data_IF_263391482335
#
_entry.id   IF_263391482335
#
_cell.length_a   1.000
_cell.length_b   1.000
_cell.length_c   1.000
_cell.angle_alpha   90.00
_cell.angle_beta   90.00
_cell.angle_gamma   90.00
#
_symmetry.space_group_name_H-M   'P 1'
#
loop_
_entity.id
_entity.type
_entity.pdbx_description
1 polymer ?
#
# COMPACT_ATOMS: atom_id res chain seq x y z
N UNK A 1 53.88 -31.40 -10.72
CA UNK A 1 54.27 -31.88 -12.29
C UNK A 1 52.77 -32.35 -12.65
N UNK A 2 52.36 -31.11 -13.62
CA UNK A 2 51.50 -31.24 -14.56
C UNK A 2 49.53 -31.92 -13.54
N UNK A 3 49.16 -30.70 -13.84
CA UNK A 3 48.12 -30.52 -15.07
C UNK A 3 46.85 -31.26 -15.09
N UNK A 4 45.35 -31.44 -15.38
CA UNK A 4 44.83 -31.69 -16.09
C UNK A 4 42.99 -31.89 -15.77
N UNK A 5 42.18 -31.06 -15.86
CA UNK A 5 40.77 -31.30 -15.69
C UNK A 5 39.96 -30.67 -17.32
N UNK A 6 39.54 -31.41 -18.07
CA UNK A 6 38.67 -31.45 -18.99
C UNK A 6 37.14 -30.68 -18.98
N UNK A 7 36.82 -30.11 -19.53
CA UNK A 7 35.73 -29.73 -20.25
C UNK A 7 35.07 -30.51 -20.82
N UNK A 8 33.69 -30.90 -20.96
CA UNK A 8 32.28 -30.80 -22.14
C UNK A 8 31.61 -32.07 -22.12
N UNK A 9 30.66 -30.71 -21.92
CA UNK A 9 29.01 -31.54 -22.22
C UNK A 9 29.33 -31.13 -23.84
N UNK A 10 28.48 -31.75 -24.78
CA UNK A 10 27.08 -31.97 -24.73
C UNK A 10 26.54 -32.94 -25.80
N UNK A 11 25.18 -33.29 -25.49
CA UNK A 11 24.51 -33.46 -27.01
C UNK A 11 23.67 -34.80 -27.21
N UNK A 12 22.44 -34.93 -27.26
CA UNK A 12 21.99 -35.90 -28.13
C UNK A 12 20.80 -36.09 -26.76
N UNK A 13 18.97 -36.00 -27.81
CA UNK A 13 18.53 -36.00 -28.68
C UNK A 13 17.42 -36.49 -29.16
N UNK A 14 16.12 -36.05 -29.83
CA UNK A 14 15.11 -36.17 -30.26
C UNK A 14 13.95 -37.43 -29.40
N UNK A 15 12.66 -37.35 -29.75
CA UNK A 15 11.56 -36.87 -30.54
C UNK A 15 10.84 -36.95 -29.86
N UNK A 16 9.43 -36.15 -30.09
CA UNK A 16 8.07 -36.17 -30.03
C UNK A 16 7.17 -35.09 -31.13
N UNK A 17 6.84 -35.10 -32.32
CA UNK A 17 6.13 -34.25 -33.11
C UNK A 17 4.85 -34.92 -32.98
N UNK A 18 3.68 -34.10 -33.21
CA UNK A 18 2.56 -34.04 -33.84
C UNK A 18 1.56 -33.74 -33.60
N UNK A 19 0.37 -33.14 -33.66
CA UNK A 19 -0.18 -31.86 -34.94
C UNK A 19 -1.08 -31.79 -34.81
N UNK A 20 -1.07 -30.35 -35.13
CA UNK A 20 -2.48 -29.79 -36.25
C UNK A 20 -3.87 -30.05 -36.23
N UNK A 21 -3.86 -28.86 -35.53
CA UNK A 21 -5.45 -28.10 -36.12
C UNK A 21 -6.77 -28.66 -36.20
N UNK A 22 -7.78 -28.15 -37.38
CA UNK A 22 -8.16 -27.01 -37.46
C UNK A 22 -10.22 -26.62 -36.62
N UNK A 23 -10.56 -25.30 -36.48
CA UNK A 23 -11.68 -24.77 -37.14
C UNK A 23 -12.41 -25.15 -35.94
N UNK A 24 -13.50 -24.10 -35.45
CA UNK A 24 -14.90 -23.85 -34.53
C UNK A 24 -14.96 -22.70 -34.78
N UNK A 25 -15.27 -21.89 -35.83
CA UNK A 25 -16.36 -20.96 -35.52
C UNK A 25 -17.60 -20.83 -35.05
N UNK A 26 -17.83 -19.53 -34.26
CA UNK A 26 -19.12 -19.93 -34.32
C UNK A 26 -19.84 -17.96 -34.69
N UNK A 27 -21.06 -17.58 -34.83
CA UNK A 27 -21.05 -16.80 -36.14
C UNK A 27 -22.23 -15.47 -34.77
N UNK A 28 -22.03 -14.43 -35.31
CA UNK A 28 -23.07 -13.32 -34.63
C UNK A 28 -24.53 -13.23 -34.45
N UNK A 29 -25.37 -13.13 -33.73
CA UNK A 29 -26.60 -12.88 -33.79
C UNK A 29 -27.09 -12.40 -32.35
N UNK A 30 -27.47 -10.46 -32.49
CA UNK A 30 -29.21 -10.36 -33.39
C UNK A 30 -29.57 -8.62 -32.62
N UNK A 31 -29.55 -8.10 -33.40
CA UNK A 31 -30.10 -6.44 -33.28
C UNK A 31 -31.80 -6.57 -32.83
N UNK A 32 -32.03 -5.34 -32.17
CA UNK A 32 -32.89 -4.59 -32.21
C UNK A 32 -32.81 -3.96 -31.08
N UNK A 33 -32.55 -2.54 -30.69
CA UNK A 33 -33.78 -0.87 -30.90
C UNK A 33 -34.83 -1.29 -30.03
N UNK A 34 -34.66 -0.21 -29.32
CA UNK A 34 -36.03 0.76 -29.18
C UNK A 34 -35.66 1.88 -28.56
N UNK A 35 -36.24 2.86 -28.71
CA UNK A 35 -36.10 4.22 -28.06
C UNK A 35 -37.00 4.21 -27.13
N UNK A 36 -37.24 5.61 -26.27
CA UNK A 36 -38.02 6.22 -25.69
C UNK A 36 -38.10 6.63 -24.42
N UNK A 37 -37.22 7.53 -24.18
CA UNK A 37 -37.96 8.94 -23.88
C UNK A 37 -39.30 9.12 -22.94
N UNK A 38 -39.24 9.33 -21.91
CA UNK A 38 -39.99 10.22 -21.27
C UNK A 38 -39.41 10.50 -20.04
N UNK A 39 -39.52 11.84 -19.17
CA UNK A 39 -39.44 12.64 -18.72
C UNK A 39 -39.93 13.83 -19.41
N UNK A 40 -40.91 14.57 -18.81
CA UNK A 40 -40.85 15.25 -17.26
C UNK A 40 -42.37 15.63 -17.28
N UNK A 41 -42.67 15.73 -15.30
CA UNK A 41 -43.52 16.44 -15.00
C UNK A 41 -43.15 16.97 -13.88
N UNK A 42 -43.43 18.51 -13.53
CA UNK A 42 -43.32 19.26 -13.01
C UNK A 42 -44.73 19.78 -11.92
N UNK A 43 -43.99 20.07 -10.88
CA UNK A 43 -45.17 20.41 -9.85
C UNK A 43 -45.04 20.44 -8.11
N UNK A 44 -45.01 21.85 -7.81
CA UNK A 44 -45.00 22.44 -6.68
C UNK A 44 -44.54 21.97 -5.71
N UNK A 45 -43.53 22.53 -4.70
CA UNK A 45 -43.49 24.29 -4.13
C UNK A 45 -44.26 23.41 -2.69
N UNK A 46 -43.98 23.12 -1.92
CA UNK A 46 -44.50 23.82 -0.68
C UNK A 46 -43.62 24.01 0.41
N UNK A 47 -42.78 25.70 0.86
CA UNK A 47 -42.05 26.23 1.97
C UNK A 47 -43.01 25.63 3.04
N UNK A 48 -42.43 25.36 4.23
CA UNK A 48 -42.82 25.53 5.84
C UNK A 48 -41.15 25.81 6.54
N UNK A 49 -41.44 26.77 6.96
CA UNK A 49 -40.22 27.45 7.70
C UNK A 49 -39.83 26.45 9.18
N UNK A 50 -38.38 26.47 9.14
CA UNK A 50 -38.57 27.29 10.64
C UNK A 50 -38.08 25.64 11.53
N UNK A 51 -36.55 25.34 12.02
CA UNK A 51 -36.43 25.40 13.26
C UNK A 51 -34.77 25.17 13.20
N UNK A 52 -33.97 25.74 14.23
CA UNK A 52 -32.58 25.81 14.56
C UNK A 52 -32.23 23.92 15.11
N UNK A 53 -31.83 23.14 14.62
CA UNK A 53 -30.88 22.33 15.32
C UNK A 53 -29.66 22.89 15.09
N UNK A 54 -28.83 23.36 16.19
CA UNK A 54 -27.58 23.48 16.35
C UNK A 54 -27.31 21.77 16.22
N UNK A 55 -26.57 21.41 15.24
CA UNK A 55 -26.51 20.36 15.17
C UNK A 55 -24.91 21.06 14.78
N UNK A 56 -23.93 21.02 16.31
CA UNK A 56 -22.58 20.37 16.07
C UNK A 56 -22.20 19.60 15.26
N UNK A 57 -21.28 19.60 14.43
CA UNK A 57 -20.72 18.39 13.68
C UNK A 57 -20.32 17.78 14.52
N UNK A 58 -21.11 16.64 14.44
CA UNK A 58 -21.38 15.71 15.21
C UNK A 58 -19.64 14.85 15.27
N UNK A 59 -18.64 15.28 16.00
CA UNK A 59 -17.10 14.98 15.75
C UNK A 59 -16.96 13.38 15.36
N UNK A 60 -16.90 13.11 14.37
CA UNK A 60 -16.74 11.91 13.74
C UNK A 60 -15.28 11.09 14.46
N UNK A 61 -15.69 10.71 15.77
CA UNK A 61 -14.47 9.65 16.54
C UNK A 61 -13.84 9.28 15.62
N UNK A 62 -12.28 9.14 15.37
CA UNK A 62 -11.96 8.22 14.87
C UNK A 62 -11.60 7.01 15.26
N UNK A 63 -12.19 5.91 14.33
CA UNK A 63 -12.07 4.54 14.95
C UNK A 63 -10.27 3.80 15.21
N UNK A 64 -10.21 3.21 15.85
CA UNK A 64 -9.55 3.52 17.11
C UNK A 64 -8.19 3.62 17.03
N UNK A 65 -7.23 4.60 17.15
CA UNK A 65 -6.27 5.05 17.47
C UNK A 65 -5.86 4.50 19.16
N UNK A 66 -4.82 3.58 18.54
CA UNK A 66 -4.59 3.05 20.24
C UNK A 66 -4.02 4.39 20.69
N UNK A 67 -3.76 4.17 22.13
CA UNK A 67 -3.79 5.47 23.00
C UNK A 67 -2.16 5.55 22.67
N UNK A 68 -1.74 6.92 23.30
CA UNK A 68 -0.18 7.25 23.17
C UNK A 68 0.44 6.12 23.89
N UNK A 69 0.01 6.06 25.32
CA UNK A 69 0.35 4.85 26.24
C UNK A 69 0.75 3.37 25.68
N UNK A 70 -0.29 3.10 24.81
CA UNK A 70 -0.30 1.91 24.51
C UNK A 70 0.84 1.71 22.95
N UNK A 71 0.96 2.94 22.31
CA UNK A 71 1.57 3.11 21.18
C UNK A 71 2.92 3.18 21.67
N UNK A 72 3.09 3.48 22.94
CA UNK A 72 5.16 3.92 23.52
C UNK A 72 5.08 2.06 24.26
N UNK A 73 4.21 1.68 24.68
CA UNK A 73 4.07 -0.16 25.05
C UNK A 73 4.45 -0.93 23.96
N UNK A 74 3.88 -0.68 22.67
CA UNK A 74 4.17 -1.85 21.46
C UNK A 74 5.10 -1.08 20.82
N UNK A 75 5.59 -0.11 20.91
CA UNK A 75 7.21 0.72 20.17
C UNK A 75 8.19 0.07 21.74
N UNK A 76 8.23 -0.18 22.55
CA UNK A 76 9.04 -0.81 23.62
C UNK A 76 9.32 -2.04 23.59
N UNK A 77 8.52 -2.48 22.81
CA UNK A 77 8.45 -4.68 22.10
C UNK A 77 9.80 -4.93 20.95
N UNK A 78 9.81 -3.38 20.32
CA UNK A 78 10.50 -3.33 19.39
C UNK A 78 11.85 -4.01 19.21
N UNK A 79 13.07 -4.59 18.72
CA UNK A 79 13.89 -4.71 18.94
C UNK A 79 15.37 -3.18 18.22
N UNK A 80 16.00 -2.74 19.59
CA UNK A 80 16.68 -1.79 19.50
C UNK A 80 17.33 -1.99 18.10
N UNK A 81 17.81 -1.48 17.03
CA UNK A 81 18.08 -1.03 15.91
C UNK A 81 19.62 -0.74 16.15
N UNK A 82 20.63 -1.41 15.71
CA UNK A 82 22.20 -0.87 16.00
C UNK A 82 22.58 0.13 15.09
N UNK A 83 22.83 1.24 15.35
CA UNK A 83 23.44 2.36 14.06
C UNK A 83 24.36 1.27 12.97
N UNK A 84 24.49 -0.07 12.87
CA UNK A 84 26.11 -0.26 12.24
C UNK A 84 25.71 -0.28 10.74
N UNK A 85 26.71 0.52 10.33
CA UNK A 85 26.88 -0.04 8.75
C UNK A 85 26.98 -0.79 8.08
N UNK A 86 27.55 -2.15 8.70
CA UNK A 86 28.02 -3.22 8.61
C UNK A 86 26.90 -4.36 8.16
N UNK A 87 25.67 -4.32 9.44
CA UNK A 87 24.86 -5.04 9.37
C UNK A 87 23.53 -4.71 8.37
N UNK A 88 23.18 -2.93 8.95
CA UNK A 88 21.85 -2.85 8.17
C UNK A 88 20.83 -3.22 8.04
N UNK A 89 20.59 -3.50 9.47
CA UNK A 89 19.51 -4.10 9.96
C UNK A 89 17.82 -3.95 9.35
N UNK A 90 17.48 -4.32 9.07
CA UNK A 90 15.88 -4.63 8.62
C UNK A 90 14.92 -3.53 9.49
N UNK A 91 14.63 -2.19 9.17
CA UNK A 91 13.10 -1.61 10.38
C UNK A 91 12.54 -2.86 10.47
N UNK A 92 11.44 -2.79 12.05
CA UNK A 92 11.21 -3.53 12.61
C UNK A 92 9.77 -2.32 12.65
N UNK A 93 8.72 -3.08 12.74
CA UNK A 93 7.50 -2.21 13.25
C UNK A 93 6.38 -3.31 14.29
N UNK A 94 5.06 -2.93 14.33
CA UNK A 94 4.17 -2.93 14.36
C UNK A 94 3.03 -2.91 14.13
N UNK A 95 1.69 -3.19 14.12
CA UNK A 95 0.50 -2.55 13.84
C UNK A 95 -0.63 -3.74 14.60
N UNK A 96 -1.59 -3.01 15.77
CA UNK A 96 -2.31 -3.46 16.17
C UNK A 96 -3.74 -2.88 15.52
N UNK A 97 -4.51 -4.01 14.96
CA UNK A 97 -5.92 -4.42 14.05
C UNK A 97 -6.80 -3.96 15.17
N UNK A 98 -8.29 -3.67 14.89
CA UNK A 98 -9.57 -3.21 15.44
C UNK A 98 -9.61 -4.44 16.70
N UNK A 99 -9.16 -5.88 16.21
CA UNK A 99 -9.55 -6.96 17.10
C UNK A 99 -8.39 -6.85 18.15
N UNK A 100 -7.51 -6.13 18.46
CA UNK A 100 -6.41 -6.14 19.24
C UNK A 100 -5.66 -7.09 18.90
N UNK A 101 -4.99 -7.53 17.60
CA UNK A 101 -3.89 -8.40 16.84
C UNK A 101 -2.93 -7.56 16.67
N UNK A 102 -1.73 -8.27 16.45
CA UNK A 102 -0.42 -8.03 16.43
C UNK A 102 0.00 -8.41 15.18
N UNK A 103 0.35 -7.50 14.42
CA UNK A 103 0.63 -7.94 12.95
C UNK A 103 2.57 -7.32 12.92
N UNK A 104 3.37 -8.43 12.63
CA UNK A 104 5.15 -7.91 12.70
C UNK A 104 4.50 -7.13 11.03
N UNK A 105 5.26 -5.96 10.99
CA UNK A 105 6.12 -4.95 9.50
C UNK A 105 7.42 -5.23 9.97
N UNK A 106 7.79 -5.19 8.26
CA UNK A 106 9.13 -5.47 8.24
C UNK A 106 9.71 -4.42 6.77
N UNK A 107 10.26 -3.99 7.20
CA UNK A 107 11.12 -3.47 5.51
C UNK A 107 12.31 -4.54 5.01
N UNK A 108 12.35 -3.88 3.76
CA UNK A 108 12.64 -4.69 2.31
C UNK A 108 11.78 -5.22 1.53
N UNK A 109 12.28 -5.75 -0.10
CA UNK A 109 11.99 -6.10 -1.16
C UNK A 109 11.45 -7.68 -0.60
N UNK A 110 11.74 -8.51 -0.21
CA UNK A 110 11.55 -9.87 0.65
C UNK A 110 10.49 -10.00 1.42
N UNK A 111 9.57 -10.90 1.09
CA UNK A 111 8.37 -11.53 2.08
C UNK A 111 8.83 -11.79 3.54
N UNK A 112 8.05 -11.95 4.42
CA UNK A 112 8.40 -11.63 5.88
C UNK A 112 9.07 -13.12 6.35
N UNK A 113 8.48 -14.31 5.58
CA UNK A 113 8.67 -15.85 4.96
C UNK A 113 10.42 -16.59 4.11
N UNK A 114 10.59 -15.20 3.94
CA UNK A 114 11.69 -15.35 2.96
C UNK A 114 11.78 -15.69 1.50
N UNK A 115 10.28 -16.61 1.36
CA UNK A 115 10.29 -16.38 0.30
C UNK A 115 9.24 -15.90 -0.64
N UNK A 116 10.13 -15.29 -1.67
CA UNK A 116 10.13 -14.50 -2.89
C UNK A 116 10.22 -12.92 -2.11
N UNK A 117 8.97 -12.20 -3.21
CA UNK A 117 8.96 -10.77 -3.49
C UNK A 117 7.60 -10.26 -2.15
N UNK A 118 8.07 -9.36 -1.54
CA UNK A 118 6.94 -8.89 -1.03
C UNK A 118 6.12 -7.96 -1.81
N UNK A 119 4.68 -8.24 -1.65
CA UNK A 119 3.48 -7.88 -2.14
C UNK A 119 3.74 -6.70 -2.35
N UNK A 120 3.49 -5.85 -1.04
CA UNK A 120 3.12 -4.02 -0.88
C UNK A 120 4.58 -3.63 -1.56
N UNK A 121 6.29 -4.45 -1.52
CA UNK A 121 7.16 -3.74 -2.19
C UNK A 121 6.99 -3.56 -3.57
N UNK A 122 5.66 -4.45 -4.23
CA UNK A 122 5.69 -4.31 -5.69
C UNK A 122 4.52 -3.41 -5.79
N UNK A 123 3.71 -3.23 -5.13
CA UNK A 123 2.07 -2.35 -5.34
C UNK A 123 2.82 -0.70 -5.22
N UNK A 124 4.02 -0.95 -4.10
CA UNK A 124 4.15 0.55 -4.19
C UNK A 124 5.17 0.94 -5.70
N UNK A 125 5.97 0.16 -6.21
CA UNK A 125 6.59 0.66 -7.29
C UNK A 125 6.11 0.85 -8.31
N UNK A 126 4.60 -0.05 -8.55
CA UNK A 126 3.69 0.53 -9.47
C UNK A 126 2.74 1.91 -9.02
N UNK A 127 2.34 1.70 -7.98
CA UNK A 127 1.69 3.12 -7.89
C UNK A 127 2.53 3.95 -8.26
N UNK A 128 4.06 4.59 -7.73
CA UNK A 128 4.55 5.49 -7.84
C UNK A 128 4.88 5.39 -9.43
N UNK A 129 5.44 4.81 -10.52
CA UNK A 129 5.12 4.52 -11.83
C UNK A 129 4.21 4.98 -12.23
N UNK A 130 2.74 4.56 -11.90
CA UNK A 130 1.61 5.07 -12.37
C UNK A 130 1.60 6.37 -12.11
N UNK A 131 1.51 6.94 -11.27
CA UNK A 131 1.35 8.62 -10.42
C UNK A 131 2.87 9.26 -10.33
N UNK A 132 3.84 8.68 -11.42
CA UNK A 132 4.81 9.42 -12.00
C UNK A 132 5.17 9.91 -11.03
N UNK A 133 4.99 9.68 -9.47
CA UNK A 133 6.17 9.64 -8.75
C UNK A 133 7.37 9.65 -8.64
N UNK A 134 8.70 10.49 -8.18
CA UNK A 134 10.00 10.14 -8.54
C UNK A 134 10.45 9.58 -9.98
N UNK A 135 12.01 9.22 -9.54
CA UNK A 135 12.33 8.68 -11.28
C UNK A 135 12.00 7.49 -11.51
N UNK A 136 11.52 7.39 -13.14
CA UNK A 136 11.01 6.35 -13.63
C UNK A 136 11.94 5.05 -14.02
N UNK A 137 13.26 5.68 -14.16
CA UNK A 137 14.24 4.42 -14.32
C UNK A 137 15.33 3.86 -12.88
N UNK A 138 14.71 4.01 -12.22
CA UNK A 138 15.17 3.73 -11.27
C UNK A 138 14.38 2.31 -10.32
N UNK A 139 15.15 2.34 -8.92
CA UNK A 139 13.99 0.98 -8.29
C UNK A 139 14.09 2.22 -7.32
N UNK A 140 12.73 2.80 -6.50
CA UNK A 140 12.66 3.65 -5.44
C UNK A 140 12.93 3.32 -4.41
N UNK A 141 14.29 3.53 -3.66
CA UNK A 141 13.96 3.37 -2.31
C UNK A 141 12.41 3.06 -1.22
N UNK A 142 12.15 3.90 -1.53
CA UNK A 142 10.97 3.75 -0.51
C UNK A 142 10.37 3.00 -0.28
N UNK A 143 10.29 2.48 -1.43
CA UNK A 143 9.24 1.47 -1.84
C UNK A 143 9.49 -0.34 -0.98
N UNK A 144 10.82 -0.04 -0.26
CA UNK A 144 11.13 -1.13 0.54
C UNK A 144 10.82 -0.78 1.88
N UNK A 145 10.07 0.48 2.57
CA UNK A 145 9.90 1.55 3.80
C UNK A 145 8.42 0.41 4.12
N UNK A 146 8.79 0.78 5.61
CA UNK A 146 7.38 -0.40 5.95
C UNK A 146 5.90 0.91 6.28
N UNK A 147 6.47 2.45 6.27
CA UNK A 147 5.82 2.93 5.83
C UNK A 147 4.90 3.32 4.65
N UNK A 148 5.37 3.49 3.37
CA UNK A 148 4.80 2.93 2.00
C UNK A 148 4.06 2.06 2.04
N UNK A 149 4.60 0.48 2.00
CA UNK A 149 4.02 -0.40 2.26
C UNK A 149 3.03 -0.73 2.99
N UNK A 150 3.01 -0.57 4.44
CA UNK A 150 1.95 0.16 4.94
C UNK A 150 0.73 0.50 4.98
N UNK A 151 0.95 2.08 4.27
CA UNK A 151 0.01 3.02 3.19
C UNK A 151 -0.50 1.94 1.99
N UNK A 152 -0.13 1.69 1.81
CA UNK A 152 -0.87 0.79 -0.23
C UNK A 152 -1.43 -0.47 0.84
N UNK A 153 -1.02 -1.16 1.90
CA UNK A 153 -1.80 -2.21 2.52
C UNK A 153 -3.51 -1.77 3.26
N UNK A 154 -3.11 -0.17 3.95
CA UNK A 154 -4.50 0.39 4.25
C UNK A 154 -5.02 1.18 2.69
N UNK A 155 -4.80 0.95 1.98
CA UNK A 155 -5.62 1.44 0.19
C UNK A 155 -6.36 -0.14 0.12
N UNK A 156 -5.50 -1.53 -0.07
CA UNK A 156 -6.43 -2.37 -0.23
C UNK A 156 -7.19 -2.97 0.54
N UNK A 157 -7.03 -2.93 2.19
CA UNK A 157 -7.98 -3.23 2.96
C UNK A 157 -8.87 -2.41 3.21
N UNK A 158 -9.10 -0.92 2.46
CA UNK A 158 -10.19 -0.36 2.67
C UNK A 158 -10.32 0.72 4.34
N UNK A 159 -8.69 0.47 4.57
CA UNK A 159 -8.77 1.13 6.27
C UNK A 159 -8.06 2.21 6.33
N UNK A 160 -8.56 3.03 7.28
CA UNK A 160 -8.68 5.12 6.58
C UNK A 160 -7.89 5.78 8.43
N UNK A 161 -7.93 4.74 9.73
CA UNK A 161 -7.00 5.79 10.69
C UNK A 161 -6.32 4.69 11.33
N UNK A 162 -4.93 4.52 10.99
CA UNK A 162 -4.04 3.74 11.90
C UNK A 162 -3.08 4.24 12.08
N UNK A 163 -3.01 3.33 13.40
CA UNK A 163 -1.26 3.94 14.38
C UNK A 163 -0.15 2.42 13.67
N UNK A 164 0.94 3.18 13.35
CA UNK A 164 1.95 1.70 13.72
C UNK A 164 2.96 1.99 14.19
N UNK A 165 3.76 1.46 15.24
CA UNK A 165 5.29 1.49 15.73
C UNK A 165 6.31 1.10 14.88
N UNK A 166 7.38 1.78 14.62
CA UNK A 166 8.53 1.62 13.80
C UNK A 166 9.93 1.99 14.29
N UNK A 167 11.10 0.96 14.40
CA UNK A 167 12.23 1.14 14.72
C UNK A 167 12.73 2.22 13.98
N UNK A 168 12.29 2.72 13.67
CA UNK A 168 13.54 3.79 12.26
C UNK A 168 12.74 5.08 11.86
N UNK A 169 12.64 6.07 12.22
CA UNK A 169 12.58 7.41 11.86
C UNK A 169 12.18 7.40 10.57
N UNK A 170 10.92 7.92 9.58
CA UNK A 170 10.49 8.12 8.05
C UNK A 170 11.39 8.97 7.99
N UNK A 171 12.26 8.26 7.06
CA UNK A 171 13.38 9.69 6.40
C UNK A 171 12.88 10.41 5.69
N UNK A 172 13.90 11.47 5.82
CA UNK A 172 13.62 12.85 5.63
C UNK A 172 13.96 13.19 4.18
N UNK A 173 13.90 13.96 3.30
CA UNK A 173 13.46 14.77 2.29
C UNK A 173 12.64 14.36 1.33
N UNK A 174 12.82 14.85 -0.07
CA UNK A 174 11.75 15.35 -1.10
C UNK A 174 11.44 13.89 -1.69
N UNK A 175 11.86 12.81 -1.18
CA UNK A 175 11.70 11.37 -1.89
C UNK A 175 11.83 10.59 -0.59
N UNK A 176 11.75 10.87 0.74
CA UNK A 176 11.64 9.86 1.86
C UNK A 176 10.30 10.28 2.28
N UNK A 177 10.06 9.18 2.92
CA UNK A 177 8.81 8.59 3.93
C UNK A 177 8.08 9.72 4.37
N UNK A 178 9.32 10.65 4.70
CA UNK A 178 8.10 11.93 5.85
C UNK A 178 7.73 12.63 4.39
N UNK A 179 8.06 12.88 3.13
CA UNK A 179 7.35 13.71 2.31
C UNK A 179 6.21 13.06 1.59
N UNK A 180 6.72 11.49 0.89
CA UNK A 180 5.56 11.02 0.34
C UNK A 180 5.14 10.00 0.77
N UNK A 181 4.25 10.31 1.99
CA UNK A 181 3.76 9.42 2.58
C UNK A 181 2.38 9.45 2.32
N UNK A 182 2.05 10.65 2.91
CA UNK A 182 0.65 11.61 2.40
C UNK A 182 0.11 11.80 1.06
N UNK A 183 1.09 10.76 0.11
CA UNK A 183 0.54 10.52 -1.18
C UNK A 183 0.12 8.79 -1.50
N UNK A 184 1.02 8.31 -0.91
CA UNK A 184 0.69 6.57 -0.39
C UNK A 184 -0.61 6.40 0.11
N UNK A 185 -0.72 7.43 1.23
CA UNK A 185 -2.04 7.02 2.15
C UNK A 185 -3.27 7.25 1.61
N UNK A 186 -4.53 6.33 1.29
CA UNK A 186 -6.17 6.36 0.91
C UNK A 186 -6.91 7.88 0.99
N UNK A 187 -7.55 8.36 0.45
CA UNK A 187 -7.67 9.34 -0.02
C UNK A 187 -8.95 9.66 1.51
N UNK A 188 -8.78 10.41 1.93
CA UNK A 188 -9.40 11.19 3.79
C UNK A 188 -8.74 10.33 4.74
N UNK A 189 -7.52 9.98 4.94
CA UNK A 189 -7.35 8.53 5.37
C UNK A 189 -6.20 9.49 6.37
N UNK A 190 -5.33 8.91 7.57
CA UNK A 190 -4.16 9.21 8.50
C UNK A 190 -4.03 8.13 8.66
N UNK A 191 -2.35 8.53 8.91
CA UNK A 191 -1.36 7.17 9.65
C UNK A 191 -0.67 8.15 10.96
N UNK A 192 -0.62 7.17 11.90
CA UNK A 192 0.21 8.41 13.05
C UNK A 192 0.75 7.19 13.16
N UNK A 193 2.67 7.42 13.30
CA UNK A 193 3.72 6.73 13.27
C UNK A 193 4.41 7.08 14.63
N UNK A 194 4.40 6.02 15.87
CA UNK A 194 5.98 6.06 16.90
C UNK A 194 6.79 5.53 16.04
N UNK A 195 7.80 6.02 16.84
CA UNK A 195 9.26 5.71 16.45
C UNK A 195 10.55 6.24 17.54
N UNK A 196 11.38 6.10 16.86
CA UNK A 196 12.72 6.43 18.16
C UNK A 196 12.44 8.08 18.74
N UNK A 197 13.08 8.03 20.01
CA UNK A 197 13.55 9.00 20.38
C UNK A 197 12.20 10.37 20.18
N UNK A 198 11.10 9.42 21.15
CA UNK A 198 10.17 10.34 21.27
C UNK A 198 9.54 10.89 20.14
N UNK A 199 9.74 10.07 18.87
CA UNK A 199 9.31 10.25 17.71
C UNK A 199 7.77 9.94 17.65
N UNK A 200 6.58 11.01 17.30
CA UNK A 200 5.36 10.76 17.01
C UNK A 200 4.94 12.28 15.93
N UNK A 201 4.44 11.25 14.91
CA UNK A 201 3.76 12.37 13.37
C UNK A 201 2.43 11.46 13.30
N UNK A 202 1.62 12.10 12.74
CA UNK A 202 0.15 11.53 12.04
C UNK A 202 0.77 12.43 10.85
N UNK A 203 -0.26 11.65 9.24
CA UNK A 203 0.17 11.90 8.20
C UNK A 203 -0.84 12.17 7.74
N UNK A 204 -2.05 12.98 7.04
CA UNK A 204 -2.71 12.70 6.65
C UNK A 204 -2.71 12.47 5.26
N UNK A 205 -3.43 11.59 4.04
CA UNK A 205 -3.19 12.01 3.09
C UNK A 205 -3.60 13.04 1.97
N UNK A 206 -2.90 13.32 1.18
CA UNK A 206 -3.41 14.64 0.30
C UNK A 206 -4.50 14.09 -0.81
N UNK A 207 -5.32 15.03 -0.87
CA UNK A 207 -6.89 14.69 -1.73
C UNK A 207 -6.20 15.27 -3.08
N UNK A 208 -6.18 14.58 -3.90
CA UNK A 208 -6.28 14.32 -5.35
C UNK A 208 -7.52 14.91 -5.92
N UNK A 209 -8.21 15.65 -5.33
CA UNK A 209 -9.54 15.66 -5.69
C UNK A 209 -9.26 16.70 -7.72
N UNK A 210 -9.57 15.45 -8.36
CA UNK A 210 -9.59 16.13 -9.85
C UNK A 210 -8.88 17.50 -10.35
N UNK A 211 -8.04 17.23 -11.20
CA UNK A 211 -7.50 18.11 -12.12
C UNK A 211 -7.86 16.71 -13.58
#
# INVERSE_FOLDING_TARGET
>A
MVSGIRTAEPGGGSAGRRRLGPGGSTPPAERRQNENQEEPDAGASDKIAGAGGDGTPEEVLPAPRISDEEGWRLFGTLPIRDGSVVSRPKTRGLWKDADGKEHPLVSGQRSSDGQGVDPYYQQVKEFMREQRIGRQDADPMVASHVEAKFALFMRERGLRHETIVVNKIPCPGRFGCDQLLKLFLPPGSTLTIFGPNGFKKTYASQDRTGE
#
